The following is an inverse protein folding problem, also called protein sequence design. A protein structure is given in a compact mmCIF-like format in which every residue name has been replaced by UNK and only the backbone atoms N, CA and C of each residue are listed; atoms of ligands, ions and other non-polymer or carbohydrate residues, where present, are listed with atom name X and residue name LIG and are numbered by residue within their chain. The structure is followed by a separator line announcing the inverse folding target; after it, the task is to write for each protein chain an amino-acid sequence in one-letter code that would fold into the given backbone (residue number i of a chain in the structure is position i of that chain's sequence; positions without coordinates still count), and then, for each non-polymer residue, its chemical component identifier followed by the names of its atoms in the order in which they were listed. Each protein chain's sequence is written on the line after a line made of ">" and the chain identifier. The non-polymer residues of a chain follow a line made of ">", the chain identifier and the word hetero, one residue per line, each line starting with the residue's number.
data_IF_830966449820
#
_entry.id   IF_830966449820
#
_cell.length_a   1.000
_cell.length_b   1.000
_cell.length_c   1.000
_cell.angle_alpha   90.00
_cell.angle_beta   90.00
_cell.angle_gamma   90.00
#
_symmetry.space_group_name_H-M   'P 1'
#
loop_
_entity.id
_entity.type
_entity.pdbx_description
1 polymer ?
#
# COMPACT_ATOMS: atom_id res chain seq x y z
N UNK A 1 45.63 -5.52 30.46
CA UNK A 1 45.19 -4.30 29.93
C UNK A 1 43.96 -3.76 29.93
N UNK A 2 44.13 -2.40 30.81
CA UNK A 2 42.86 -2.00 30.83
C UNK A 2 42.75 -0.88 29.48
N UNK A 3 41.33 -1.77 29.03
CA UNK A 3 40.75 -1.25 28.06
C UNK A 3 40.15 0.09 28.10
N UNK A 4 41.24 1.41 28.20
CA UNK A 4 40.72 2.89 28.19
C UNK A 4 39.27 3.02 27.16
N UNK A 5 38.40 3.71 27.12
CA UNK A 5 37.74 3.94 26.27
C UNK A 5 38.21 4.15 24.99
N UNK A 6 39.38 5.29 24.97
CA UNK A 6 40.05 5.79 23.86
C UNK A 6 41.06 4.45 23.42
N UNK A 7 41.47 3.50 24.23
CA UNK A 7 42.16 2.02 23.33
C UNK A 7 41.15 1.49 22.91
N UNK A 8 40.09 1.36 23.25
CA UNK A 8 38.86 0.79 22.42
C UNK A 8 38.54 1.71 20.97
N UNK A 9 38.63 2.78 21.12
CA UNK A 9 38.09 3.31 19.90
C UNK A 9 39.42 3.39 18.78
N UNK A 10 40.72 3.72 19.34
CA UNK A 10 41.77 3.88 18.41
C UNK A 10 42.03 2.31 17.82
N UNK A 11 41.88 1.11 19.03
CA UNK A 11 42.03 -0.08 18.02
C UNK A 11 40.94 -0.41 16.89
N UNK A 12 39.76 -0.33 17.24
CA UNK A 12 38.33 -0.31 15.93
C UNK A 12 38.65 0.63 14.96
N UNK A 13 39.41 1.80 14.79
CA UNK A 13 39.75 2.64 13.82
C UNK A 13 40.64 1.53 13.10
N UNK A 14 42.08 1.43 13.49
CA UNK A 14 43.18 0.83 13.19
C UNK A 14 42.47 -0.75 12.36
N UNK A 15 41.58 -1.56 13.25
CA UNK A 15 41.04 -2.82 12.43
C UNK A 15 40.14 -2.00 11.09
N UNK A 16 39.41 -1.19 10.94
CA UNK A 16 38.63 -0.78 10.04
C UNK A 16 39.36 -0.26 9.23
N UNK A 17 41.34 0.36 9.28
CA UNK A 17 41.75 0.82 8.37
C UNK A 17 42.84 -0.08 7.58
N UNK A 18 43.04 -1.31 8.24
CA UNK A 18 43.77 -2.95 7.92
C UNK A 18 42.69 -3.85 7.33
N UNK A 19 41.68 -3.72 7.45
CA UNK A 19 40.63 -4.88 7.23
C UNK A 19 40.54 -4.87 5.64
N UNK A 20 40.60 -3.39 4.73
CA UNK A 20 40.63 -4.07 3.15
C UNK A 20 41.54 -4.60 2.90
N UNK A 21 43.27 -4.49 2.99
CA UNK A 21 44.12 -5.00 2.95
C UNK A 21 44.23 -6.75 2.87
N UNK A 22 43.93 -7.24 4.19
CA UNK A 22 43.28 -8.32 4.48
C UNK A 22 42.33 -9.37 3.72
N UNK A 23 41.23 -8.83 4.19
CA UNK A 23 40.73 -8.89 2.45
C UNK A 23 41.23 -9.17 1.15
N UNK A 24 41.92 -8.52 0.62
CA UNK A 24 42.64 -8.74 -0.49
C UNK A 24 43.82 -9.60 -0.85
N UNK A 25 44.28 -9.83 0.73
CA UNK A 25 45.36 -10.96 0.70
C UNK A 25 44.27 -12.88 0.76
N UNK A 26 43.30 -12.89 0.80
CA UNK A 26 42.61 -13.73 1.36
C UNK A 26 42.28 -14.22 2.79
N UNK A 27 42.66 -13.34 3.72
CA UNK A 27 42.81 -13.29 5.21
C UNK A 27 41.45 -14.41 5.39
N UNK A 28 41.11 -15.40 6.18
CA UNK A 28 39.74 -15.86 5.91
C UNK A 28 39.07 -15.19 7.57
N UNK A 29 39.97 -14.88 8.52
CA UNK A 29 39.52 -14.11 9.56
C UNK A 29 38.91 -12.88 9.14
N UNK A 30 39.80 -11.73 8.51
CA UNK A 30 38.96 -10.78 7.87
C UNK A 30 37.57 -10.80 6.73
N UNK A 31 37.89 -11.59 6.38
CA UNK A 31 36.79 -12.30 5.17
C UNK A 31 35.83 -12.00 6.44
N UNK A 32 35.64 -13.23 7.51
CA UNK A 32 34.82 -13.57 8.38
C UNK A 32 33.80 -12.30 9.06
N UNK A 33 34.30 -11.54 9.37
CA UNK A 33 34.86 -10.64 10.01
C UNK A 33 33.78 -9.37 9.08
N UNK A 34 34.53 -9.33 8.11
CA UNK A 34 33.61 -7.99 7.24
C UNK A 34 32.40 -8.97 6.49
N UNK A 35 32.11 -10.07 6.70
CA UNK A 35 30.77 -10.41 6.37
C UNK A 35 29.92 -10.18 7.83
N UNK A 36 30.21 -10.38 8.74
CA UNK A 36 29.47 -10.50 10.00
C UNK A 36 28.67 -8.88 9.91
N UNK A 37 30.20 -7.98 9.95
CA UNK A 37 29.94 -6.39 9.69
C UNK A 37 29.04 -5.92 8.36
N UNK A 38 28.70 -6.49 7.37
CA UNK A 38 28.32 -6.22 6.24
C UNK A 38 26.93 -6.82 6.83
N UNK A 39 26.95 -7.89 7.48
CA UNK A 39 25.39 -8.49 7.56
C UNK A 39 24.85 -7.27 8.97
N UNK A 40 25.45 -6.96 9.70
CA UNK A 40 24.78 -5.75 10.91
C UNK A 40 24.45 -4.57 10.34
N UNK A 41 25.96 -4.25 9.12
CA UNK A 41 24.80 -2.81 8.41
C UNK A 41 23.64 -2.95 7.41
N UNK A 42 23.49 -4.29 6.83
CA UNK A 42 22.59 -4.60 6.20
C UNK A 42 20.96 -4.58 6.94
N UNK A 43 21.42 -5.20 8.31
CA UNK A 43 20.08 -5.24 9.13
C UNK A 43 19.67 -3.66 9.45
N UNK A 44 20.73 -2.96 10.22
CA UNK A 44 20.85 -1.34 10.12
C UNK A 44 19.75 -0.89 9.23
N UNK A 45 20.09 -0.67 7.95
CA UNK A 45 19.45 -0.33 6.83
C UNK A 45 18.16 -0.71 7.47
N UNK A 46 17.59 -1.88 7.37
CA UNK A 46 16.59 -2.35 7.27
C UNK A 46 15.49 -1.66 8.34
N UNK A 47 16.27 -1.68 9.58
CA UNK A 47 15.70 -1.23 10.68
C UNK A 47 15.57 0.48 10.58
N UNK A 48 16.09 1.24 9.64
CA UNK A 48 17.27 2.59 9.52
C UNK A 48 15.34 2.80 8.57
N UNK A 49 15.12 1.90 7.66
CA UNK A 49 14.09 2.25 6.55
C UNK A 49 12.53 1.91 7.18
N UNK A 50 12.64 0.94 8.07
CA UNK A 50 11.35 1.08 8.81
C UNK A 50 10.84 2.44 9.36
N UNK A 51 11.69 2.33 10.17
CA UNK A 51 12.21 3.83 11.08
C UNK A 51 11.77 5.18 9.82
N UNK A 52 11.77 5.02 8.98
CA UNK A 52 12.46 6.44 7.74
C UNK A 52 10.91 6.13 7.09
N UNK A 53 9.81 5.12 6.91
CA UNK A 53 8.46 4.95 6.42
C UNK A 53 7.65 5.30 7.55
N UNK A 54 7.93 5.20 8.28
CA UNK A 54 7.08 5.54 9.50
C UNK A 54 7.44 7.08 10.26
N UNK A 55 8.49 7.79 9.99
CA UNK A 55 8.48 8.89 10.20
C UNK A 55 8.32 10.15 8.59
N UNK A 56 8.39 9.19 7.50
CA UNK A 56 7.94 10.05 6.38
C UNK A 56 6.60 10.32 5.70
N UNK A 57 5.49 9.38 6.49
CA UNK A 57 3.98 9.12 6.04
C UNK A 57 3.52 10.44 7.37
N UNK A 58 4.33 10.53 9.01
CA UNK A 58 3.67 12.08 9.37
C UNK A 58 4.33 13.09 9.17
N UNK A 59 5.63 13.04 8.91
CA UNK A 59 5.91 14.17 7.97
C UNK A 59 5.43 14.81 6.92
N UNK A 60 5.16 14.12 5.97
CA UNK A 60 4.07 14.56 4.79
C UNK A 60 2.57 15.10 5.24
N UNK A 61 2.04 13.97 6.27
CA UNK A 61 1.12 14.34 6.86
C UNK A 61 0.68 15.95 7.19
N UNK A 62 1.56 16.32 8.10
CA UNK A 62 2.20 17.32 9.21
C UNK A 62 2.28 18.56 7.76
N UNK A 63 3.31 18.64 7.01
CA UNK A 63 3.78 19.31 5.37
C UNK A 63 2.10 19.97 5.25
N UNK A 64 1.42 18.87 5.11
CA UNK A 64 -0.05 19.06 4.06
C UNK A 64 -0.63 20.07 4.38
N UNK A 65 -0.93 19.73 6.07
CA UNK A 65 -1.97 20.49 6.72
C UNK A 65 -1.01 22.09 6.67
N UNK A 66 0.08 22.12 7.54
CA UNK A 66 0.94 23.43 7.36
C UNK A 66 0.45 24.12 6.05
N UNK A 67 0.92 23.57 4.80
CA UNK A 67 0.60 23.88 3.61
C UNK A 67 -0.80 24.33 3.10
N UNK A 68 -1.74 23.87 3.63
CA UNK A 68 -2.84 23.87 3.87
C UNK A 68 -3.56 25.08 4.01
N UNK A 69 -2.99 25.13 5.61
CA UNK A 69 -3.32 26.34 6.06
C UNK A 69 -2.23 27.72 5.69
N UNK A 70 -1.33 27.75 5.38
CA UNK A 70 -0.22 28.90 4.72
C UNK A 70 -1.45 29.42 3.21
N UNK A 71 -2.17 28.35 2.72
CA UNK A 71 -2.52 28.62 1.65
C UNK A 71 -4.20 29.29 2.03
N UNK A 72 -4.76 28.92 2.97
CA UNK A 72 -5.84 29.90 3.41
C UNK A 72 -5.29 31.20 4.09
N UNK A 73 -4.07 31.32 4.93
CA UNK A 73 -3.67 32.40 5.62
C UNK A 73 -3.37 33.72 4.23
N UNK A 74 -2.96 32.90 3.01
CA UNK A 74 -2.72 33.73 1.91
C UNK A 74 -3.91 34.50 1.27
N UNK A 75 -5.03 33.60 0.97
CA UNK A 75 -6.42 33.62 0.64
C UNK A 75 -7.18 34.79 1.77
N UNK A 76 -7.22 34.55 2.57
CA UNK A 76 -7.21 35.62 3.71
C UNK A 76 -7.13 36.92 3.64
N UNK A 77 -5.73 36.93 3.63
CA UNK A 77 -5.41 38.20 3.77
C UNK A 77 -5.47 38.92 2.44
N UNK A 78 -5.58 37.97 1.16
CA UNK A 78 -6.39 38.38 -0.16
C UNK A 78 -7.53 39.01 0.31
N UNK A 79 -8.48 38.52 0.62
CA UNK A 79 -9.86 39.07 1.01
C UNK A 79 -10.11 40.26 1.98
N UNK A 80 -9.50 40.17 3.02
CA UNK A 80 -8.70 41.44 3.73
C UNK A 80 -8.31 42.72 3.26
N UNK A 81 -7.45 42.73 1.97
CA UNK A 81 -7.19 43.72 1.36
C UNK A 81 -7.82 44.23 0.09
N UNK A 82 -8.78 43.66 -0.40
CA UNK A 82 -10.05 43.93 -1.04
C UNK A 82 -11.20 44.05 -0.66
N UNK A 83 -11.17 43.62 0.37
CA UNK A 83 -12.74 43.57 0.70
C UNK A 83 -12.79 44.54 2.44
N UNK A 84 -11.62 44.61 2.73
CA UNK A 84 -11.23 45.37 3.83
C UNK A 84 -12.10 44.25 5.34
N UNK A 85 -12.04 44.90 6.25
CA UNK A 85 -12.32 43.84 7.76
C UNK A 85 -13.67 44.20 7.69
N UNK A 86 -14.50 43.40 6.91
CA UNK A 86 -16.30 43.15 7.06
C UNK A 86 -16.64 42.24 8.50
N UNK A 87 -17.61 42.10 8.71
CA UNK A 87 -17.86 41.24 10.04
C UNK A 87 -17.60 39.83 9.21
N UNK A 88 -18.46 40.02 8.17
CA UNK A 88 -17.85 37.87 7.56
C UNK A 88 -16.38 37.84 7.24
N UNK A 89 -15.44 38.72 6.94
CA UNK A 89 -14.56 38.36 6.69
C UNK A 89 -13.70 38.34 8.40
N UNK A 90 -14.04 38.52 9.38
CA UNK A 90 -13.63 38.54 10.72
C UNK A 90 -14.06 37.41 11.03
N UNK A 91 -15.44 37.08 11.18
CA UNK A 91 -15.84 35.79 11.58
C UNK A 91 -15.59 34.35 11.02
N UNK A 92 -15.01 34.18 9.50
CA UNK A 92 -14.69 33.53 8.60
C UNK A 92 -13.48 33.31 8.52
N UNK A 93 -12.57 34.44 9.01
CA UNK A 93 -11.23 34.47 9.28
C UNK A 93 -10.90 33.66 10.47
N UNK A 94 -11.66 34.25 11.76
CA UNK A 94 -11.08 33.76 12.74
C UNK A 94 -11.96 32.40 12.73
N UNK A 95 -12.72 32.11 12.53
CA UNK A 95 -13.46 30.34 12.56
C UNK A 95 -12.35 29.20 11.51
N UNK A 96 -11.77 29.85 10.75
CA UNK A 96 -10.65 28.82 10.13
C UNK A 96 -9.05 29.37 10.75
N UNK A 97 -8.93 29.87 11.42
CA UNK A 97 -7.64 30.08 12.43
C UNK A 97 -7.74 29.55 12.93
N UNK A 98 -8.69 29.44 13.78
CA UNK A 98 -9.12 28.34 15.12
C UNK A 98 -9.01 26.80 14.44
N UNK A 99 -9.56 26.00 13.32
CA UNK A 99 -9.47 25.27 13.01
C UNK A 99 -8.17 24.73 12.40
N UNK A 100 -8.13 26.05 11.53
CA UNK A 100 -6.27 25.43 11.34
C UNK A 100 -5.13 25.53 12.35
N UNK A 101 -5.06 25.83 13.39
CA UNK A 101 -4.49 26.04 14.72
C UNK A 101 -4.55 24.44 15.33
N UNK A 102 -5.97 24.05 15.78
CA UNK A 102 -6.21 22.84 15.56
C UNK A 102 -5.53 21.59 14.84
N UNK A 103 -6.16 22.26 13.91
CA UNK A 103 -4.85 21.39 12.77
C UNK A 103 -3.66 20.80 12.88
N UNK A 104 -2.93 21.72 13.03
CA UNK A 104 -1.27 21.63 12.91
C UNK A 104 -0.90 21.59 13.76
N UNK A 105 -1.90 21.78 15.50
CA UNK A 105 -1.47 21.15 16.66
C UNK A 105 -2.07 19.87 16.48
N UNK A 106 -3.10 18.72 15.94
CA UNK A 106 -3.26 17.61 15.73
C UNK A 106 -2.08 17.17 15.34
N UNK A 107 -2.10 17.23 13.84
CA UNK A 107 -1.02 17.33 12.94
C UNK A 107 0.08 17.10 13.99
N UNK A 108 0.57 17.57 14.45
CA UNK A 108 2.03 17.88 15.23
C UNK A 108 2.04 16.82 16.60
N UNK A 109 1.18 16.83 17.55
CA UNK A 109 0.81 16.20 18.08
C UNK A 109 0.58 14.41 17.83
N UNK A 110 0.14 14.25 16.73
CA UNK A 110 0.20 12.95 16.40
C UNK A 110 1.79 12.35 15.51
N UNK A 111 2.36 13.18 15.29
CA UNK A 111 3.58 13.63 15.11
C UNK A 111 4.82 13.18 16.16
N UNK A 112 4.65 13.47 17.35
CA UNK A 112 5.15 13.74 18.55
C UNK A 112 4.92 11.96 19.24
N UNK A 113 3.58 12.16 19.19
CA UNK A 113 3.40 10.57 20.51
C UNK A 113 3.95 9.76 19.75
N UNK A 114 3.80 9.40 18.35
CA UNK A 114 4.10 8.47 17.63
C UNK A 114 6.04 8.29 17.50
N UNK A 115 6.27 9.10 18.08
CA UNK A 115 7.90 8.37 18.74
C UNK A 115 8.22 8.36 19.92
N UNK A 116 6.89 8.29 21.18
CA UNK A 116 6.74 7.64 22.63
C UNK A 116 6.50 6.34 22.25
N UNK A 117 5.51 5.86 21.51
CA UNK A 117 4.32 4.71 20.71
C UNK A 117 6.35 3.92 20.42
N UNK A 118 7.03 4.33 19.79
CA UNK A 118 8.10 3.79 19.03
C UNK A 118 9.26 3.07 20.20
N UNK A 119 9.02 3.69 21.42
CA UNK A 119 9.61 3.58 22.55
C UNK A 119 9.14 2.83 23.84
N UNK A 120 7.51 2.12 23.57
CA UNK A 120 6.56 1.97 24.47
C UNK A 120 6.53 -0.04 23.97
N UNK A 121 6.95 -0.39 23.11
CA UNK A 121 6.60 -1.53 22.77
C UNK A 121 7.94 -2.70 23.22
N UNK A 122 7.50 -3.81 23.55
CA UNK A 122 7.63 -3.92 24.89
C UNK A 122 8.69 -5.09 25.02
N UNK A 123 9.23 -5.02 26.33
CA UNK A 123 10.31 -6.35 26.44
C UNK A 123 10.09 -7.69 25.99
N UNK A 124 11.14 -8.13 25.34
CA UNK A 124 10.93 -9.56 24.10
C UNK A 124 10.23 -10.94 25.68
N UNK A 125 9.03 -10.68 25.30
CA UNK A 125 8.05 -12.04 26.11
C UNK A 125 9.29 -12.89 26.60
N UNK A 126 9.32 -13.54 27.53
CA UNK A 126 10.36 -14.36 27.94
C UNK A 126 9.85 -15.33 27.29
N UNK A 127 11.06 -16.49 26.84
CA UNK A 127 11.06 -17.77 26.02
C UNK A 127 10.10 -18.59 27.01
N UNK A 128 9.20 -18.87 26.18
CA UNK A 128 7.98 -19.89 26.60
C UNK A 128 8.74 -21.28 27.34
N UNK A 129 8.48 -21.35 28.24
CA UNK A 129 8.88 -22.78 29.30
C UNK A 129 8.48 -23.73 28.48
N UNK A 130 9.38 -25.05 27.93
CA UNK A 130 8.94 -25.79 27.28
C UNK A 130 8.24 -26.54 28.21
N UNK A 131 6.89 -27.34 28.14
CA UNK A 131 6.49 -28.35 29.29
C UNK A 131 5.18 -27.78 29.31
N UNK A 132 3.88 -27.73 28.77
CA UNK A 132 2.85 -28.08 29.02
C UNK A 132 2.62 -29.40 27.78
N UNK A 133 2.34 -30.47 27.95
CA UNK A 133 1.93 -31.42 27.25
C UNK A 133 0.09 -31.56 27.02
N UNK A 134 -0.01 -32.11 25.49
CA UNK A 134 -1.42 -31.61 25.84
C UNK A 134 -2.36 -32.48 26.27
N UNK A 135 -2.98 -32.04 26.93
CA UNK A 135 -4.39 -33.31 27.89
C UNK A 135 -5.03 -33.80 26.79
N UNK A 136 -5.10 -35.13 26.80
CA UNK A 136 -5.43 -36.11 25.57
C UNK A 136 -6.97 -35.95 26.68
N UNK A 137 -8.18 -35.83 26.22
CA UNK A 137 -9.09 -36.26 26.59
C UNK A 137 -9.84 -37.54 26.80
N UNK A 138 -9.83 -37.87 28.27
CA UNK A 138 -9.75 -39.34 28.22
C UNK A 138 -11.07 -39.60 27.95
N UNK A 139 -10.85 -40.86 26.93
CA UNK A 139 -12.06 -42.05 26.48
C UNK A 139 -12.38 -42.71 27.98
N UNK A 140 -13.72 -42.22 28.61
CA UNK A 140 -14.72 -42.88 29.18
C UNK A 140 -15.26 -44.21 28.67
N UNK A 141 -14.70 -45.63 29.61
CA UNK A 141 -15.33 -46.79 29.22
C UNK A 141 -16.47 -47.32 29.94
N UNK A 142 -17.68 -47.61 29.54
CA UNK A 142 -18.97 -48.35 29.97
C UNK A 142 -18.86 -48.53 31.10
N UNK A 143 -20.73 -48.47 31.54
CA UNK A 143 -21.62 -49.36 32.34
C UNK A 143 -21.23 -49.31 33.85
N UNK A 144 -22.62 -49.36 34.42
CA UNK A 144 -24.34 -50.43 34.61
C UNK A 144 -24.72 -49.53 35.23
N UNK A 145 -26.32 -49.89 35.18
CA UNK A 145 -27.66 -50.14 36.11
C UNK A 145 -28.23 -49.18 36.34
N UNK A 146 -29.40 -48.79 36.59
CA UNK A 146 -30.67 -49.83 36.77
C UNK A 146 -31.48 -48.65 36.08
N UNK A 147 -32.82 -49.43 35.63
CA UNK A 147 -34.84 -49.42 35.90
C UNK A 147 -35.09 -47.70 35.94
N UNK A 148 -35.87 -47.32 35.04
CA UNK A 148 -36.96 -47.42 35.72
C UNK A 148 -38.39 -47.31 34.57
N UNK A 149 -39.00 -48.24 34.04
CA UNK A 149 -40.09 -48.58 33.94
C UNK A 149 -41.06 -47.36 32.80
N UNK A 150 -41.78 -47.76 31.57
CA UNK A 150 -42.51 -47.87 30.82
C UNK A 150 -43.92 -46.99 31.45
N UNK A 151 -44.90 -46.57 30.40
CA UNK A 151 -45.27 -46.15 29.03
C UNK A 151 -46.82 -45.20 29.03
N UNK A 152 -47.73 -45.19 27.94
CA UNK A 152 -46.94 -43.99 27.15
C UNK A 152 -48.36 -43.36 26.84
N UNK A 153 -48.73 -42.33 25.96
CA UNK A 153 -49.99 -41.68 25.35
C UNK A 153 -49.61 -41.31 24.01
N UNK A 154 -50.42 -42.08 23.01
CA UNK A 154 -50.76 -41.62 21.70
C UNK A 154 -51.75 -40.06 21.80
N UNK A 155 -51.69 -39.50 20.33
CA UNK A 155 -52.50 -39.03 19.63
C UNK A 155 -51.61 -37.94 18.56
N UNK A 156 -51.72 -38.74 17.34
CA UNK A 156 -53.02 -38.47 16.23
C UNK A 156 -53.67 -37.34 15.65
N UNK A 157 -54.02 -37.46 14.39
CA UNK A 157 -54.81 -36.32 13.68
C UNK A 157 -54.24 -35.17 13.53
N UNK A 158 -53.85 -35.20 11.86
CA UNK A 158 -55.01 -34.49 10.70
C UNK A 158 -55.40 -33.38 10.70
N UNK A 159 -55.98 -32.37 9.83
CA UNK A 159 -55.13 -32.60 8.34
C UNK A 159 -55.72 -31.10 7.78
N UNK A 160 -56.15 -31.09 6.33
CA UNK A 160 -56.46 -30.04 5.86
C UNK A 160 -55.66 -29.27 5.03
N UNK A 161 -55.66 -29.51 4.11
CA UNK A 161 -55.94 -28.63 1.99
C UNK A 161 -55.92 -27.26 2.48
N UNK A 162 -55.34 -26.53 1.45
CA UNK A 162 -56.17 -25.86 0.87
C UNK A 162 -55.16 -25.70 -1.11
N UNK A 163 -56.81 -26.22 -1.59
CA UNK A 163 -56.55 -26.55 -3.05
C UNK A 163 -57.09 -25.31 -4.11
N UNK A 164 -56.28 -24.55 -4.91
CA UNK A 164 -56.91 -23.91 -5.97
C UNK A 164 -55.50 -22.96 -6.84
N UNK A 165 -55.87 -23.09 -8.52
CA UNK A 165 -56.63 -23.49 -9.20
C UNK A 165 -55.43 -24.09 -10.14
N UNK A 166 -56.09 -24.27 -11.39
CA UNK A 166 -55.27 -24.93 -12.93
C UNK A 166 -56.10 -23.85 -13.87
N UNK A 167 -55.18 -23.77 -14.33
CA UNK A 167 -55.33 -23.24 -16.41
C UNK A 167 -53.98 -23.97 -17.25
N UNK A 168 -54.29 -25.09 -17.88
CA UNK A 168 -54.21 -25.05 -19.06
C UNK A 168 -53.02 -24.54 -20.19
N UNK A 169 -52.32 -25.83 -20.87
CA UNK A 169 -51.48 -25.46 -21.79
C UNK A 169 -52.48 -25.29 -22.96
N UNK A 170 -51.14 -24.82 -24.47
CA UNK A 170 -50.35 -25.79 -25.15
C UNK A 170 -49.14 -25.87 -25.49
N UNK A 171 -48.63 -26.63 -26.06
CA UNK A 171 -47.02 -26.67 -26.59
C UNK A 171 -47.32 -26.79 -27.85
N UNK A 172 -46.41 -26.90 -29.32
CA UNK A 172 -45.34 -26.73 -29.31
C UNK A 172 -44.74 -26.16 -31.23
N UNK A 173 -43.66 -25.65 -30.82
CA UNK A 173 -42.71 -24.96 -31.95
C UNK A 173 -41.56 -25.02 -31.86
N UNK A 174 -40.69 -25.90 -32.30
CA UNK A 174 -39.65 -25.89 -31.76
C UNK A 174 -38.40 -24.68 -32.91
N UNK A 175 -36.73 -24.96 -32.32
CA UNK A 175 -36.10 -23.91 -32.82
C UNK A 175 -35.41 -24.59 -31.92
N UNK A 176 -33.84 -24.60 -32.93
CA UNK A 176 -32.65 -25.30 -32.82
C UNK A 176 -31.62 -24.94 -31.54
N UNK A 177 -31.34 -25.69 -30.64
CA UNK A 177 -30.22 -25.04 -30.07
C UNK A 177 -28.84 -23.99 -30.52
N UNK A 178 -28.88 -23.01 -30.58
CA UNK A 178 -27.67 -21.87 -31.04
C UNK A 178 -26.44 -22.17 -30.04
N UNK A 179 -25.48 -21.98 -30.13
CA UNK A 179 -23.82 -22.32 -29.55
C UNK A 179 -23.75 -21.67 -28.46
N UNK A 180 -23.97 -21.38 -27.63
CA UNK A 180 -23.16 -21.47 -26.17
C UNK A 180 -21.84 -21.21 -26.02
N UNK A 181 -20.90 -20.53 -26.02
CA UNK A 181 -19.67 -20.43 -26.65
C UNK A 181 -19.33 -18.71 -26.35
N UNK A 182 -19.32 -17.86 -26.28
CA UNK A 182 -19.03 -16.74 -26.76
C UNK A 182 -19.03 -15.48 -26.00
N UNK A 183 -20.69 -15.64 -25.49
CA UNK A 183 -21.34 -14.18 -25.03
C UNK A 183 -21.03 -14.55 -23.56
N UNK A 184 -20.28 -15.64 -22.53
CA UNK A 184 -20.21 -15.77 -21.14
C UNK A 184 -18.83 -15.20 -20.87
N UNK A 185 -17.98 -15.22 -21.29
CA UNK A 185 -16.61 -14.84 -20.80
C UNK A 185 -16.37 -12.90 -21.31
N UNK A 186 -17.26 -12.25 -22.09
CA UNK A 186 -17.14 -11.19 -22.09
C UNK A 186 -18.04 -10.42 -20.49
N UNK A 187 -18.78 -10.80 -20.19
CA UNK A 187 -19.84 -10.54 -19.48
C UNK A 187 -18.93 -10.71 -17.86
N UNK A 188 -18.27 -12.03 -17.84
CA UNK A 188 -17.04 -12.01 -16.74
C UNK A 188 -16.09 -11.32 -16.67
N UNK A 189 -16.17 -10.38 -18.00
CA UNK A 189 -15.43 -9.35 -18.05
C UNK A 189 -15.55 -8.05 -17.33
N UNK A 190 -16.37 -7.75 -17.98
CA UNK A 190 -17.70 -6.62 -17.60
C UNK A 190 -17.68 -6.81 -16.33
N UNK A 191 -18.01 -7.79 -15.44
CA UNK A 191 -18.68 -7.87 -13.72
C UNK A 191 -17.53 -7.61 -12.81
N UNK A 192 -16.30 -7.74 -13.88
CA UNK A 192 -14.97 -7.77 -13.05
C UNK A 192 -14.14 -6.15 -13.53
N UNK A 193 -14.82 -5.60 -14.30
CA UNK A 193 -14.45 -3.94 -14.34
C UNK A 193 -15.47 -3.42 -13.79
N UNK A 194 -16.83 -3.64 -12.92
CA UNK A 194 -18.23 -2.83 -12.25
C UNK A 194 -17.15 -2.08 -11.52
N UNK A 195 -17.30 -0.97 -11.74
CA UNK A 195 -16.94 0.31 -10.45
C UNK A 195 -17.38 0.01 -9.29
N UNK A 196 -18.22 -0.76 -9.26
CA UNK A 196 -18.59 -1.59 -7.63
C UNK A 196 -17.48 -1.96 -6.77
N UNK A 197 -17.07 -2.89 -7.73
CA UNK A 197 -15.87 -3.43 -6.91
C UNK A 197 -14.51 -3.02 -6.91
N UNK A 198 -14.19 -1.67 -7.92
CA UNK A 198 -13.58 -0.78 -7.82
C UNK A 198 -13.53 0.34 -6.51
N UNK A 199 -14.77 0.14 -5.82
CA UNK A 199 -15.33 0.86 -4.51
C UNK A 199 -14.59 -0.10 -3.11
N UNK A 200 -15.20 -1.22 -3.59
CA UNK A 200 -15.34 -2.19 -2.04
C UNK A 200 -13.36 -2.12 -1.91
N UNK A 201 -12.57 -2.32 -2.79
CA UNK A 201 -11.25 -2.59 -2.55
C UNK A 201 -10.04 -1.44 -2.03
N UNK A 202 -10.46 -1.28 -0.48
CA UNK A 202 -9.45 0.00 0.15
C UNK A 202 -7.92 -0.18 -0.50
N UNK A 203 -7.71 -0.87 -0.69
CA UNK A 203 -6.13 -1.54 -1.77
C UNK A 203 -5.87 -0.35 -2.77
N UNK A 204 -7.20 -0.82 -3.83
CA UNK A 204 -7.22 0.11 -5.33
C UNK A 204 -6.91 1.81 -5.05
N UNK A 205 -8.47 2.46 -4.40
CA UNK A 205 -8.24 3.61 -4.18
C UNK A 205 -7.47 4.07 -3.74
N UNK A 206 -6.22 3.63 -2.95
CA UNK A 206 -4.79 3.98 -2.53
C UNK A 206 -4.04 3.97 -3.74
N UNK A 207 -4.13 2.98 -4.21
CA UNK A 207 -3.27 2.65 -5.65
C UNK A 207 -3.19 4.29 -6.42
N UNK A 208 -4.62 4.01 -7.01
CA UNK A 208 -4.87 5.62 -7.48
C UNK A 208 -4.43 6.73 -7.34
N UNK A 209 -4.46 6.87 -5.68
CA UNK A 209 -4.50 8.25 -5.04
C UNK A 209 -2.96 8.64 -5.37
N UNK A 210 -2.47 7.44 -5.10
CA UNK A 210 -1.03 7.77 -4.78
C UNK A 210 -0.47 8.06 -5.90
N UNK A 211 -0.89 7.18 -7.57
CA UNK A 211 -0.38 7.20 -8.55
C UNK A 211 -0.63 9.15 -9.30
N UNK A 212 -1.78 9.29 -8.82
CA UNK A 212 -2.03 10.78 -8.74
C UNK A 212 -1.16 11.94 -8.19
N UNK A 213 -0.67 11.60 -7.20
CA UNK A 213 -0.27 12.72 -6.49
C UNK A 213 1.55 12.65 -6.61
N UNK A 214 2.08 10.95 -6.94
CA UNK A 214 2.88 10.68 -7.72
C UNK A 214 3.35 11.44 -8.91
N UNK A 215 2.49 11.65 -9.71
CA UNK A 215 2.71 12.53 -11.43
C UNK A 215 2.98 13.71 -11.12
N UNK A 216 1.65 14.41 -10.28
CA UNK A 216 1.86 15.73 -10.34
C UNK A 216 3.10 15.98 -9.42
N UNK A 217 3.45 15.46 -8.35
CA UNK A 217 4.81 16.03 -7.77
C UNK A 217 6.00 15.76 -8.88
N UNK A 218 6.25 14.86 -9.77
CA UNK A 218 7.03 14.81 -10.85
C UNK A 218 6.94 16.00 -11.81
N UNK A 219 5.82 16.44 -12.30
CA UNK A 219 5.71 17.79 -13.24
C UNK A 219 5.75 19.02 -12.53
N UNK A 220 5.39 19.22 -11.60
CA UNK A 220 5.63 20.18 -10.38
C UNK A 220 7.24 20.50 -10.14
N UNK A 221 8.13 19.36 -10.13
CA UNK A 221 9.82 19.54 -10.03
C UNK A 221 10.38 19.78 -11.57
N UNK A 222 11.68 19.87 -11.40
CA UNK A 222 12.71 19.86 -12.43
C UNK A 222 13.44 18.65 -12.65
N UNK A 223 12.50 17.59 -13.10
CA UNK A 223 13.14 16.41 -13.36
C UNK A 223 14.18 16.71 -14.89
N UNK A 224 14.94 15.52 -14.68
CA UNK A 224 15.48 15.16 -15.83
C UNK A 224 14.93 13.93 -17.06
N UNK A 225 14.53 14.07 -18.42
CA UNK A 225 14.22 13.19 -18.86
C UNK A 225 15.30 12.34 -19.39
N UNK A 226 15.06 10.65 -20.03
CA UNK A 226 16.33 9.87 -20.37
C UNK A 226 16.88 10.91 -21.69
N UNK A 227 18.26 10.82 -21.35
CA UNK A 227 18.81 11.31 -22.94
C UNK A 227 18.45 10.97 -24.14
N UNK A 228 18.09 9.64 -24.62
CA UNK A 228 17.56 9.02 -25.50
C UNK A 228 16.55 7.64 -25.36
N UNK A 229 15.49 7.50 -26.38
CA UNK A 229 15.06 6.94 -26.51
C UNK A 229 15.36 5.22 -26.19
N UNK A 230 16.41 5.10 -26.20
CA UNK A 230 16.76 3.77 -25.64
C UNK A 230 17.14 3.31 -24.52
N UNK A 231 17.62 4.18 -23.71
CA UNK A 231 17.84 4.65 -22.52
C UNK A 231 16.46 4.55 -21.26
N UNK A 232 15.69 5.46 -22.09
CA UNK A 232 14.12 5.31 -20.96
C UNK A 232 13.37 4.18 -21.37
N UNK A 233 13.35 3.60 -23.05
CA UNK A 233 12.74 2.33 -22.85
C UNK A 233 13.58 1.28 -21.92
N UNK A 234 14.88 1.36 -22.01
CA UNK A 234 15.32 0.00 -20.82
C UNK A 234 15.05 0.20 -19.66
N UNK A 235 14.89 1.48 -19.18
CA UNK A 235 14.98 1.89 -17.55
C UNK A 235 13.03 1.75 -17.18
N UNK A 236 12.37 1.92 -18.33
CA UNK A 236 10.77 1.13 -17.94
C UNK A 236 10.98 -0.24 -17.83
N UNK A 237 11.62 -0.70 -19.04
CA UNK A 237 11.14 -2.58 -18.95
C UNK A 237 12.03 -2.64 -17.34
N UNK A 238 13.24 -2.34 -17.36
CA UNK A 238 13.92 -2.95 -15.75
C UNK A 238 12.93 -2.79 -14.92
N UNK A 239 12.26 -1.62 -15.03
CA UNK A 239 11.75 -1.24 -13.96
C UNK A 239 10.20 -2.58 -13.91
N UNK A 240 9.66 -2.53 -15.02
CA UNK A 240 9.00 -3.68 -14.81
C UNK A 240 8.98 -4.93 -14.72
N UNK A 241 10.16 -5.52 -14.94
CA UNK A 241 10.46 -6.77 -14.86
C UNK A 241 11.03 -7.00 -12.95
N UNK A 242 11.66 -5.50 -12.43
CA UNK A 242 11.76 -4.85 -10.92
C UNK A 242 10.54 -5.57 -10.11
N UNK A 243 8.88 -4.75 -10.90
CA UNK A 243 7.95 -4.53 -10.42
C UNK A 243 7.60 -6.12 -10.26
N UNK A 244 7.19 -6.88 -11.21
CA UNK A 244 7.12 -8.02 -11.40
C UNK A 244 7.89 -8.76 -10.49
N UNK A 245 9.14 -9.20 -9.75
CA UNK A 245 9.69 -9.17 -8.88
C UNK A 245 9.17 -8.94 -7.50
N UNK A 246 9.02 -7.46 -7.43
CA UNK A 246 7.81 -7.37 -6.33
C UNK A 246 7.08 -7.61 -6.22
N UNK A 247 6.21 -8.06 -6.88
CA UNK A 247 4.73 -8.69 -6.84
C UNK A 247 5.04 -9.96 -6.18
N UNK A 248 5.96 -11.12 -6.38
CA UNK A 248 5.71 -12.19 -6.44
C UNK A 248 6.48 -12.19 -4.98
N UNK A 249 7.37 -11.65 -4.43
CA UNK A 249 7.59 -11.09 -3.26
C UNK A 249 6.97 -10.67 -1.73
N UNK A 250 6.35 -9.76 -2.17
CA UNK A 250 5.17 -8.47 -1.77
C UNK A 250 3.81 -9.08 -1.25
N UNK A 251 3.08 -9.74 -2.46
CA UNK A 251 1.49 -9.97 -2.49
C UNK A 251 1.59 -11.13 -2.08
N UNK A 252 0.58 -11.41 -0.88
CA UNK A 252 0.06 -13.08 -0.66
C UNK A 252 -0.62 -13.58 -1.88
N UNK A 253 -1.24 -12.80 -3.06
CA UNK A 253 -1.77 -13.41 -4.14
C UNK A 253 -1.01 -12.54 -5.72
N UNK A 254 -0.26 -13.58 -6.41
CA UNK A 254 0.15 -12.62 -7.19
C UNK A 254 -0.44 -12.80 -8.40
N UNK A 255 -1.46 -12.92 -8.62
CA UNK A 255 -2.32 -12.37 -9.92
C UNK A 255 -3.24 -11.21 -9.37
N UNK A 256 -3.12 -10.76 -7.94
CA UNK A 256 -4.11 -9.83 -7.39
C UNK A 256 -3.16 -8.43 -7.71
N UNK A 257 -1.57 -9.07 -7.42
CA UNK A 257 -0.64 -7.56 -7.59
C UNK A 257 -0.69 -7.38 -8.78
N UNK A 258 -0.67 -8.24 -9.85
CA UNK A 258 -0.37 -8.43 -11.38
C UNK A 258 -1.59 -7.50 -12.02
N UNK A 259 -2.89 -7.59 -11.49
CA UNK A 259 -3.99 -7.05 -11.61
C UNK A 259 -3.54 -5.31 -11.22
N UNK A 260 -3.11 -5.54 -9.91
CA UNK A 260 -2.93 -3.91 -9.80
C UNK A 260 -2.15 -3.44 -10.56
N UNK A 261 -0.62 -3.48 -11.25
CA UNK A 261 -0.21 -2.89 -11.86
C UNK A 261 -0.29 -3.21 -13.19
N UNK A 262 -1.65 -3.90 -13.97
CA UNK A 262 -1.84 -3.82 -14.71
C UNK A 262 -2.87 -2.39 -14.78
N UNK A 263 -3.69 -2.41 -14.14
CA UNK A 263 -4.75 -0.88 -14.13
C UNK A 263 -4.04 -0.16 -13.69
N UNK A 264 -2.81 0.24 -12.65
CA UNK A 264 -1.74 1.23 -12.47
C UNK A 264 -0.97 1.70 -13.64
N UNK A 265 -0.99 0.60 -14.87
CA UNK A 265 -0.34 1.20 -15.84
C UNK A 265 -0.98 1.84 -16.92
N UNK A 266 -2.09 1.20 -17.26
CA UNK A 266 -3.09 1.80 -17.85
C UNK A 266 -3.57 3.11 -16.87
N UNK A 267 -4.10 3.14 -16.02
CA UNK A 267 -4.80 4.92 -15.51
C UNK A 267 -3.34 5.51 -15.54
N UNK A 268 -2.44 4.89 -15.29
CA UNK A 268 -1.13 6.06 -15.04
C UNK A 268 -0.79 6.65 -16.38
N UNK A 269 -0.47 5.69 -17.48
CA UNK A 269 -0.39 6.51 -18.55
C UNK A 269 -1.05 7.33 -19.40
N UNK A 270 -2.64 7.07 -19.23
CA UNK A 270 -3.77 8.09 -19.37
C UNK A 270 -3.28 9.43 -18.34
N UNK A 271 -3.35 9.51 -17.17
CA UNK A 271 -3.30 11.07 -16.16
C UNK A 271 -1.64 11.40 -16.94
N UNK A 272 -0.44 10.71 -17.12
CA UNK A 272 1.03 10.86 -17.95
C UNK A 272 0.61 11.37 -19.03
N UNK A 273 -0.07 11.24 -19.91
CA UNK A 273 -0.45 11.79 -21.19
C UNK A 273 -1.22 13.26 -20.68
N UNK A 274 -1.76 13.16 -20.09
CA UNK A 274 -3.38 14.62 -19.80
C UNK A 274 -2.22 15.27 -18.83
N UNK A 275 -1.32 15.46 -17.77
CA UNK A 275 -0.65 15.84 -17.32
C UNK A 275 0.44 16.55 -18.33
N UNK A 276 0.88 15.84 -18.91
CA UNK A 276 2.38 16.09 -19.70
C UNK A 276 1.82 17.39 -20.69
N UNK A 277 0.16 17.06 -21.21
CA UNK A 277 0.30 17.66 -22.31
C UNK A 277 -0.07 19.30 -21.69
N UNK A 278 -1.63 19.20 -20.22
CA UNK A 278 -1.65 20.52 -19.94
C UNK A 278 -1.10 21.05 -19.08
N UNK A 279 0.16 20.51 -18.38
CA UNK A 279 0.95 20.69 -17.14
C UNK A 279 1.99 20.88 -17.48
N UNK A 280 2.52 19.59 -18.68
CA UNK A 280 4.09 19.68 -18.37
C UNK A 280 4.28 20.44 -19.69
N UNK A 281 3.85 20.85 -20.33
CA UNK A 281 3.53 21.61 -21.54
C UNK A 281 4.18 20.96 -22.90
N UNK A 282 4.03 19.93 -22.90
CA UNK A 282 4.55 18.37 -23.76
C UNK A 282 3.65 18.15 -24.57
N UNK A 283 4.34 18.62 -26.33
CA UNK A 283 2.90 18.68 -27.24
C UNK A 283 2.10 17.58 -27.44
N UNK A 284 1.03 16.95 -28.17
CA UNK A 284 0.40 15.43 -27.86
C UNK A 284 0.86 14.23 -28.87
N UNK A 285 1.56 15.07 -29.63
CA UNK A 285 2.51 14.51 -30.59
C UNK A 285 3.76 13.35 -30.39
N UNK A 286 4.38 14.14 -29.14
CA UNK A 286 5.87 13.77 -28.77
C UNK A 286 5.19 12.54 -27.80
N UNK A 287 3.72 13.31 -27.03
CA UNK A 287 3.26 12.16 -25.94
C UNK A 287 2.91 10.60 -26.64
N UNK A 288 2.54 11.07 -27.64
CA UNK A 288 1.85 9.66 -28.21
C UNK A 288 2.78 8.99 -29.37
N UNK A 289 3.84 9.04 -29.77
CA UNK A 289 5.24 8.76 -30.11
C UNK A 289 5.97 7.94 -29.24
N UNK A 290 7.27 7.54 -29.90
CA UNK A 290 8.36 7.13 -29.44
C UNK A 290 9.35 8.14 -28.53
N UNK A 291 8.92 8.95 -28.35
CA UNK A 291 9.35 10.27 -28.15
C UNK A 291 8.76 10.36 -26.28
N UNK A 292 7.83 9.93 -26.14
CA UNK A 292 7.32 9.83 -24.77
C UNK A 292 8.40 9.32 -23.74
N UNK A 293 9.26 7.98 -24.28
CA UNK A 293 10.64 8.03 -23.40
C UNK A 293 11.48 8.36 -23.39
N UNK A 294 11.40 9.62 -23.91
CA UNK A 294 12.55 11.07 -23.60
C UNK A 294 11.76 12.01 -23.03
N UNK A 295 10.97 11.86 -22.20
CA UNK A 295 9.75 13.11 -21.81
C UNK A 295 9.77 12.89 -20.06
N UNK A 296 9.41 14.11 -19.46
CA UNK A 296 8.90 14.01 -17.80
C UNK A 296 8.06 13.09 -18.01
N UNK A 297 7.30 12.95 -18.97
CA UNK A 297 5.73 11.88 -18.44
C UNK A 297 6.04 10.54 -18.21
N UNK A 298 7.23 9.96 -19.16
CA UNK A 298 7.87 8.58 -19.00
C UNK A 298 8.29 8.43 -16.87
N UNK A 299 8.86 9.70 -16.58
CA UNK A 299 9.81 9.68 -15.69
C UNK A 299 8.57 9.88 -14.05
N UNK A 300 7.30 10.91 -14.69
CA UNK A 300 6.14 10.95 -13.67
C UNK A 300 5.23 9.31 -13.67
N UNK A 301 5.31 8.40 -15.02
CA UNK A 301 4.70 6.92 -15.19
C UNK A 301 5.48 6.19 -14.24
N UNK A 302 6.82 6.07 -14.77
CA UNK A 302 7.71 5.24 -13.55
C UNK A 302 7.36 5.54 -11.82
N UNK A 303 7.38 6.66 -11.60
CA UNK A 303 7.37 7.44 -10.41
C UNK A 303 5.84 6.91 -9.44
N UNK A 304 5.08 7.21 -10.59
CA UNK A 304 3.41 6.92 -9.39
C UNK A 304 3.70 5.46 -9.64
N UNK A 305 3.77 4.50 -10.95
CA UNK A 305 3.70 3.09 -10.60
C UNK A 305 4.69 2.64 -9.50
N UNK A 306 5.79 3.08 -9.28
CA UNK A 306 6.44 2.57 -7.96
C UNK A 306 5.88 2.64 -6.84
N UNK A 307 5.41 4.13 -6.63
CA UNK A 307 4.66 4.64 -5.18
C UNK A 307 3.20 3.91 -5.19
N UNK A 308 2.23 3.74 -6.23
CA UNK A 308 1.49 3.24 -6.25
C UNK A 308 1.56 1.30 -5.89
N UNK A 309 2.60 1.38 -6.23
CA UNK A 309 2.80 -0.23 -6.21
C UNK A 309 3.33 -0.46 -4.48
N UNK A 310 4.05 0.17 -3.89
CA UNK A 310 4.85 0.45 -2.77
C UNK A 310 4.02 0.33 -1.83
N UNK A 311 3.13 1.43 -2.22
CA UNK A 311 1.79 1.76 -1.13
C UNK A 311 0.65 1.17 -1.20
N UNK A 312 0.55 -0.14 -2.01
CA UNK A 312 -0.69 -0.38 -2.34
C UNK A 312 -0.76 -1.92 -1.69
N UNK A 313 0.45 -2.38 -2.06
CA UNK A 313 1.02 -3.66 -1.44
C UNK A 313 1.36 -4.27 -0.23
N UNK A 314 0.65 -3.38 1.01
CA UNK A 314 0.16 -3.51 2.26
C UNK A 314 -1.29 -4.15 2.34
N UNK A 315 -1.91 -5.68 1.63
CA UNK A 315 -3.18 -5.81 1.87
C UNK A 315 -2.47 -7.46 2.18
#
# INVERSE_FOLDING_TARGET
>A
MELSPEGIVAYVTNLIDTMPAAIMQGDVFALTISLIAFFIAVVIINQLTGLLIGFLKKAILFLIVTLAFWQFVIMFYGKVTTEGFTQDTIIFGAIGFILGFIAISTSLFVALRSYHEARAEPEPEAPGTPGAAPVIPDLEPSRTSALETEPPALQSSAGLDTVSATTSSPPPSGTAPAPEGMGATFTAMKDSISVSNLKSDKSLGAVLAYLVIAQFGVFSSKTMPAPSFQVGLSFFVIFLIAGLVFIHFTYNNYITGLRHLAMAIVIGTIIALVLGHFWGNIPIDQLLSPAFFQTDALVALVTGLALSLFMGGKG
#
